data_IF_689937399453
#
_entry.id   IF_689937399453
#
_cell.length_a   1.000
_cell.length_b   1.000
_cell.length_c   1.000
_cell.angle_alpha   90.00
_cell.angle_beta   90.00
_cell.angle_gamma   90.00
#
_symmetry.space_group_name_H-M   'P 1'
#
loop_
_entity.id
_entity.type
_entity.pdbx_description
1 polymer ?
#
# COMPACT_ATOMS: atom_id res chain seq x y z
N UNK A 1 -4.82 -5.48 -11.01
CA UNK A 1 -5.20 -4.18 -10.43
C UNK A 1 -4.18 -3.32 -11.15
N UNK A 2 -4.63 -1.79 -11.01
CA UNK A 2 -3.58 -0.81 -12.00
C UNK A 2 -3.78 0.33 -10.88
N UNK A 3 -2.76 1.13 -9.86
CA UNK A 3 -3.39 2.56 -8.95
C UNK A 3 -2.15 3.49 -9.70
N UNK A 4 -2.49 4.57 -9.92
CA UNK A 4 -1.97 5.69 -9.79
C UNK A 4 -1.36 6.69 -8.24
N UNK A 5 0.03 6.64 -8.44
CA UNK A 5 0.03 7.41 -7.49
C UNK A 5 1.98 8.41 -7.80
N UNK A 6 1.16 9.62 -7.43
CA UNK A 6 2.59 10.56 -7.96
C UNK A 6 2.58 10.85 -9.17
N UNK A 7 1.95 10.43 -10.22
CA UNK A 7 1.96 10.49 -11.94
C UNK A 7 2.24 9.15 -12.48
N UNK A 8 2.70 8.19 -11.33
CA UNK A 8 3.03 6.80 -11.97
C UNK A 8 2.18 6.00 -11.55
N UNK A 9 2.22 5.05 -13.02
CA UNK A 9 0.98 3.61 -12.91
C UNK A 9 1.76 2.69 -12.07
N UNK A 10 1.13 1.61 -11.47
CA UNK A 10 1.99 0.82 -10.88
C UNK A 10 0.21 -0.38 -11.08
N UNK A 11 1.08 -1.55 -11.71
CA UNK A 11 0.10 -3.00 -11.98
C UNK A 11 0.75 -4.08 -11.45
N UNK A 12 -0.51 -5.11 -11.36
CA UNK A 12 -0.37 -6.14 -11.29
C UNK A 12 -1.18 -6.40 -9.84
N UNK A 13 -0.75 -7.64 -8.76
CA UNK A 13 -1.29 -7.87 -7.89
C UNK A 13 -1.35 -6.47 -6.61
N UNK A 14 -2.51 -7.06 -5.58
CA UNK A 14 -2.03 -5.89 -4.60
C UNK A 14 -0.75 -5.72 -3.96
N UNK A 15 -0.11 -7.39 -3.42
CA UNK A 15 1.24 -7.25 -3.38
C UNK A 15 2.55 -6.89 -4.43
N UNK A 16 1.84 -7.14 -5.70
CA UNK A 16 3.45 -6.70 -6.27
C UNK A 16 3.18 -5.25 -6.33
N UNK A 17 2.25 -4.63 -6.14
CA UNK A 17 1.91 -3.20 -6.41
C UNK A 17 2.73 -2.48 -5.01
N UNK A 18 2.06 -3.11 -3.97
CA UNK A 18 3.20 -2.78 -2.49
C UNK A 18 4.37 -2.83 -2.90
N UNK A 19 5.25 -3.96 -3.58
CA UNK A 19 6.46 -4.15 -3.75
C UNK A 19 7.22 -2.79 -4.59
N UNK A 20 6.55 -2.86 -5.55
CA UNK A 20 6.61 -1.95 -6.43
C UNK A 20 6.87 -0.47 -5.69
N UNK A 21 6.19 -0.35 -5.20
CA UNK A 21 6.24 0.83 -3.79
C UNK A 21 7.23 1.29 -2.79
N UNK A 22 7.24 0.07 -2.55
CA UNK A 22 8.63 -0.43 -1.13
C UNK A 22 10.08 -0.40 -2.13
N UNK A 23 9.93 -0.60 -3.23
CA UNK A 23 10.84 -0.33 -4.01
C UNK A 23 11.36 1.26 -4.15
N UNK A 24 10.50 2.22 -4.52
CA UNK A 24 10.32 3.41 -4.42
C UNK A 24 10.77 4.16 -3.55
N UNK A 25 10.69 3.90 -2.09
CA UNK A 25 11.44 4.52 -1.38
C UNK A 25 12.69 4.86 -1.14
N UNK A 26 12.78 6.06 0.13
CA UNK A 26 14.51 6.14 -0.27
C UNK A 26 15.40 5.54 0.29
N UNK A 27 14.97 4.11 1.13
CA UNK A 27 15.85 3.21 1.82
C UNK A 27 14.62 1.90 1.68
N UNK A 28 14.96 1.24 0.55
CA UNK A 28 14.50 -0.15 0.91
C UNK A 28 14.66 -1.10 1.94
N UNK A 29 15.92 -0.87 2.26
CA UNK A 29 16.85 -1.98 2.99
C UNK A 29 15.72 -1.71 4.65
N UNK A 30 15.16 -0.71 4.45
CA UNK A 30 14.70 -0.10 6.26
C UNK A 30 13.73 -1.22 6.39
N UNK A 31 12.82 -1.65 5.13
CA UNK A 31 11.61 -2.36 4.65
C UNK A 31 12.50 -3.71 4.63
N UNK A 32 12.76 -4.74 4.99
CA UNK A 32 12.95 -5.62 4.08
C UNK A 32 12.60 -6.44 3.27
N UNK A 33 10.75 -6.54 3.88
CA UNK A 33 9.92 -7.40 2.38
C UNK A 33 8.81 -6.89 2.74
N UNK A 34 8.07 -6.89 1.90
CA UNK A 34 6.80 -6.17 1.26
C UNK A 34 5.76 -5.69 2.71
N UNK A 35 5.69 -6.86 3.49
CA UNK A 35 4.74 -7.11 4.64
C UNK A 35 4.84 -6.02 5.69
N UNK A 36 6.24 -5.97 5.91
CA UNK A 36 7.02 -4.74 6.76
C UNK A 36 6.45 -3.36 6.36
N UNK A 37 6.85 -3.62 4.95
CA UNK A 37 6.59 -2.03 4.24
C UNK A 37 4.86 -1.65 4.57
N UNK A 38 4.21 -2.92 4.56
CA UNK A 38 2.40 -2.54 4.64
C UNK A 38 2.21 -1.96 5.96
N UNK A 39 2.87 -2.54 6.98
CA UNK A 39 2.32 -2.19 8.32
C UNK A 39 3.02 -0.65 8.80
N UNK A 40 3.67 -0.32 7.96
CA UNK A 40 4.76 0.64 8.04
C UNK A 40 4.18 1.90 7.22
N UNK A 41 2.82 1.85 6.40
CA UNK A 41 2.08 2.46 5.53
C UNK A 41 0.88 2.96 6.62
N UNK A 42 0.83 1.31 7.49
CA UNK A 42 -0.48 1.55 8.24
C UNK A 42 -0.46 2.42 9.42
N UNK A 43 0.66 2.48 9.73
CA UNK A 43 1.26 3.32 11.40
C UNK A 43 1.54 4.73 10.75
N UNK A 44 1.74 5.01 9.23
CA UNK A 44 1.60 6.06 8.92
C UNK A 44 0.50 6.72 8.24
N UNK A 45 -0.33 6.28 8.05
CA UNK A 45 -2.29 6.06 7.48
C UNK A 45 -2.43 6.61 8.96
N UNK A 46 -2.41 5.91 10.27
CA UNK A 46 -3.25 6.39 11.38
C UNK A 46 -2.31 7.23 12.03
N UNK A 47 -1.56 7.39 11.93
CA UNK A 47 -0.65 9.12 12.65
C UNK A 47 -0.94 10.04 11.26
N UNK A 48 -1.01 10.08 10.23
CA UNK A 48 -1.52 11.18 9.42
C UNK A 48 -2.89 11.72 9.71
N UNK A 49 -3.56 10.66 9.64
CA UNK A 49 -5.52 10.84 9.36
C UNK A 49 -6.40 11.08 10.50
N UNK A 50 -5.21 10.18 11.71
CA UNK A 50 -6.63 9.73 12.93
C UNK A 50 -7.12 8.88 12.98
N UNK A 51 -7.27 8.62 12.11
CA UNK A 51 -8.59 7.07 11.52
C UNK A 51 -7.89 6.16 11.95
N UNK A 52 -8.34 4.79 12.49
CA UNK A 52 -8.19 3.50 12.17
C UNK A 52 -8.23 2.74 11.24
N UNK A 53 -7.07 2.02 11.31
CA UNK A 53 -6.67 1.23 9.79
C UNK A 53 -6.49 -0.64 9.90
N UNK A 54 -7.56 -1.25 10.08
CA UNK A 54 -7.62 -2.69 10.33
C UNK A 54 -7.09 -3.60 9.13
N UNK A 55 -5.99 -4.68 9.30
CA UNK A 55 -5.77 -4.99 8.15
C UNK A 55 -6.16 -6.73 8.67
N UNK A 56 -6.34 -7.36 7.70
CA UNK A 56 -6.88 -8.81 7.55
C UNK A 56 -4.67 -9.64 8.31
N UNK A 57 -5.66 -10.93 8.77
CA UNK A 57 -4.26 -11.90 9.42
C UNK A 57 -4.01 -12.89 8.30
N UNK A 58 -3.09 -12.58 7.99
CA UNK A 58 -2.11 -14.17 7.26
C UNK A 58 -1.74 -14.24 6.07
N UNK A 59 -2.09 -13.39 4.76
CA UNK A 59 -2.03 -13.17 3.77
C UNK A 59 -1.78 -12.10 2.86
N UNK A 60 -0.29 -12.05 2.64
CA UNK A 60 0.09 -10.36 2.70
C UNK A 60 -0.68 -9.55 1.18
N UNK A 61 -1.37 -10.76 0.66
CA UNK A 61 -2.29 -10.11 -0.98
C UNK A 61 -3.09 -9.45 -0.05
N UNK A 62 -3.96 -10.27 0.77
CA UNK A 62 -5.06 -9.54 1.58
C UNK A 62 -4.75 -7.94 2.27
N UNK A 63 -3.93 -8.35 2.72
CA UNK A 63 -3.23 -7.25 3.39
C UNK A 63 -2.92 -6.02 2.66
N UNK A 64 -2.58 -5.79 1.29
CA UNK A 64 -1.91 -5.19 1.01
C UNK A 64 -3.22 -4.57 -0.08
N UNK A 65 -4.42 -5.38 -0.25
CA UNK A 65 -5.41 -5.05 -0.90
C UNK A 65 -6.11 -3.90 -0.21
N UNK A 66 -6.64 -4.45 1.13
CA UNK A 66 -6.79 -3.68 2.44
C UNK A 66 -6.12 -2.45 2.32
N UNK A 67 -4.92 -2.12 2.53
CA UNK A 67 -4.12 -0.86 2.27
C UNK A 67 -4.46 -0.46 1.31
N UNK A 68 -4.21 -0.41 -0.02
CA UNK A 68 -4.54 0.18 -1.17
C UNK A 68 -6.08 0.56 -0.49
N UNK A 69 -7.03 0.01 -0.40
CA UNK A 69 -8.46 0.79 -0.61
C UNK A 69 -8.86 1.68 0.79
N UNK A 70 -7.80 1.65 1.74
CA UNK A 70 -7.61 3.04 2.56
C UNK A 70 -6.83 4.01 2.14
N UNK A 71 -5.75 4.11 1.67
CA UNK A 71 -5.34 4.89 0.83
C UNK A 71 -5.90 5.44 -0.14
N UNK A 72 -6.47 4.93 -1.22
CA UNK A 72 -7.49 5.63 -2.21
C UNK A 72 -8.59 6.04 -1.46
N UNK A 73 -8.81 5.48 -0.30
CA UNK A 73 -10.17 6.41 0.66
C UNK A 73 -9.75 7.73 1.02
N UNK A 74 -8.56 8.03 1.07
CA UNK A 74 -7.42 9.87 1.66
C UNK A 74 -7.04 10.30 0.01
N UNK A 75 -7.31 9.63 -1.27
CA UNK A 75 -6.42 10.07 -2.28
C UNK A 75 -5.21 10.20 -2.03
N UNK A 76 -4.84 9.44 -1.49
CA UNK A 76 -3.36 9.35 -1.53
C UNK A 76 -2.43 8.39 -2.45
N UNK A 77 -3.27 7.40 -3.12
CA UNK A 77 -3.09 6.78 -4.46
C UNK A 77 -4.72 7.22 -5.06
N UNK A 78 -4.89 6.11 -6.31
CA UNK A 78 -5.72 6.14 -7.32
C UNK A 78 -6.07 4.85 -7.84
N UNK A 79 -6.92 3.98 -7.59
CA UNK A 79 -6.91 3.15 -8.10
C UNK A 79 -7.81 3.23 -9.63
N UNK A 80 -7.07 2.39 -11.24
CA UNK A 80 -7.06 3.38 -11.75
C UNK A 80 -8.14 1.99 -12.53
N UNK A 81 -7.60 0.81 -12.14
CA UNK A 81 -8.35 -0.35 -12.80
C UNK A 81 -7.71 -1.40 -12.10
N UNK A 82 -9.29 -2.15 -11.58
CA UNK A 82 -9.64 -3.21 -10.13
C UNK A 82 -9.64 -4.55 -11.11
N UNK A 83 -9.04 -5.60 -11.62
CA UNK A 83 -9.17 -6.38 -12.51
C UNK A 83 -9.72 -7.51 -11.58
#
# INVERSE_FOLDING_TARGET
MKVLRDGTTHEGTGAEIMEQLRQLTFDPDEYPDTETYIWQLRTNFIRSTGMDCTLPDGDTERMALAMIAQLGKIGALEVVEDA
#
